data_IF_970199677214
#
_entry.id   IF_970199677214
#
_cell.length_a   1.000
_cell.length_b   1.000
_cell.length_c   1.000
_cell.angle_alpha   90.00
_cell.angle_beta   90.00
_cell.angle_gamma   90.00
#
_symmetry.space_group_name_H-M   'P 1'
#
loop_
_entity.id
_entity.type
_entity.pdbx_description
1 polymer ?
#
# COMPACT_ATOMS: atom_id res chain seq x y z
N UNK A 1 -29.39 -37.05 -28.39
CA UNK A 1 -28.81 -37.59 -27.30
C UNK A 1 -28.52 -36.48 -26.15
N UNK A 2 -29.16 -36.87 -25.36
CA UNK A 2 -29.13 -36.31 -23.84
C UNK A 2 -28.38 -37.37 -23.01
N UNK A 3 -27.37 -37.08 -22.12
CA UNK A 3 -27.91 -36.26 -20.74
C UNK A 3 -26.75 -35.39 -19.80
N UNK A 4 -27.12 -34.95 -18.47
CA UNK A 4 -26.22 -34.84 -17.34
C UNK A 4 -25.04 -34.68 -16.88
N UNK A 5 -24.88 -33.93 -15.70
CA UNK A 5 -23.96 -33.57 -15.40
C UNK A 5 -24.18 -34.15 -13.42
N UNK A 6 -23.17 -34.98 -13.28
CA UNK A 6 -23.56 -35.13 -11.98
C UNK A 6 -21.89 -34.97 -11.18
N UNK A 7 -21.90 -34.77 -9.86
CA UNK A 7 -21.17 -34.07 -9.01
C UNK A 7 -20.76 -35.08 -7.96
N UNK A 8 -19.87 -35.22 -7.91
CA UNK A 8 -19.07 -36.33 -6.83
C UNK A 8 -18.51 -36.02 -5.32
N UNK A 9 -19.76 -36.12 -4.40
CA UNK A 9 -19.37 -35.83 -3.39
C UNK A 9 -18.88 -37.31 -2.70
N UNK A 10 -17.77 -37.09 -2.43
CA UNK A 10 -17.14 -38.52 -1.78
C UNK A 10 -16.98 -38.62 -0.49
N UNK A 11 -18.33 -38.72 0.37
CA UNK A 11 -18.31 -39.68 1.74
C UNK A 11 -17.58 -40.69 1.28
N UNK A 12 -16.25 -40.74 2.39
CA UNK A 12 -15.68 -42.20 2.51
C UNK A 12 -15.14 -42.03 4.06
N UNK A 13 -16.06 -43.30 4.40
CA UNK A 13 -15.90 -43.74 5.79
C UNK A 13 -15.30 -44.58 6.28
N UNK A 14 -15.38 -44.19 7.44
CA UNK A 14 -14.35 -45.17 8.37
C UNK A 14 -14.15 -46.92 8.62
N UNK A 15 -13.41 -47.21 8.86
CA UNK A 15 -13.34 -48.61 9.59
C UNK A 15 -11.69 -48.94 9.79
N UNK A 16 -12.10 -49.14 11.59
CA UNK A 16 -11.26 -49.14 12.12
C UNK A 16 -10.39 -50.76 12.09
N UNK A 17 -9.47 -50.77 13.08
CA UNK A 17 -8.47 -51.89 13.49
C UNK A 17 -7.38 -51.53 14.00
N UNK A 18 -7.05 -51.79 15.61
CA UNK A 18 -6.78 -51.78 16.76
C UNK A 18 -4.58 -52.00 16.42
N UNK A 19 -3.90 -51.57 16.49
CA UNK A 19 -2.52 -52.14 16.64
C UNK A 19 -1.41 -50.90 16.49
N UNK A 20 -0.47 -49.62 17.20
CA UNK A 20 0.31 -49.70 17.56
C UNK A 20 0.48 -47.77 17.17
N UNK A 21 1.25 -47.37 17.97
CA UNK A 21 1.26 -45.90 17.83
C UNK A 21 0.58 -44.77 17.39
N UNK A 22 -0.06 -44.11 18.72
CA UNK A 22 -0.54 -43.14 18.12
C UNK A 22 0.60 -42.17 18.25
N UNK A 23 0.88 -41.80 17.10
CA UNK A 23 1.32 -40.97 16.65
C UNK A 23 0.26 -39.17 16.66
N UNK A 24 0.10 -38.39 17.97
CA UNK A 24 -0.64 -37.81 18.17
C UNK A 24 -0.04 -36.59 16.69
N UNK A 25 -0.94 -36.16 15.79
CA UNK A 25 -0.39 -35.37 14.68
C UNK A 25 -1.12 -33.84 15.87
N UNK A 26 0.16 -33.40 15.91
CA UNK A 26 0.54 -32.84 17.14
C UNK A 26 -0.41 -31.29 17.07
N UNK A 27 -0.94 -30.93 18.16
CA UNK A 27 -2.34 -30.39 18.03
C UNK A 27 -1.58 -28.78 17.09
N UNK A 28 -2.82 -28.11 16.68
CA UNK A 28 -2.39 -26.98 15.94
C UNK A 28 -1.41 -25.91 17.04
N UNK A 29 -1.40 -25.82 18.17
CA UNK A 29 -0.45 -25.48 19.57
C UNK A 29 1.15 -25.51 18.70
N UNK A 30 1.47 -27.11 18.78
CA UNK A 30 2.44 -27.50 18.38
C UNK A 30 3.10 -27.19 17.14
N UNK A 31 2.23 -27.29 16.20
CA UNK A 31 2.56 -26.88 14.61
C UNK A 31 3.22 -25.45 14.43
N UNK A 32 2.55 -24.44 15.19
CA UNK A 32 2.63 -23.13 15.78
C UNK A 32 4.09 -22.90 16.20
N UNK A 33 4.47 -23.56 17.26
CA UNK A 33 5.26 -23.76 17.66
C UNK A 33 6.23 -23.97 17.54
N UNK A 34 6.59 -24.96 16.38
CA UNK A 34 7.48 -25.04 15.56
C UNK A 34 8.05 -24.33 14.12
N UNK A 35 6.65 -24.04 14.00
CA UNK A 35 6.45 -22.89 12.98
C UNK A 35 7.51 -21.46 13.04
N UNK A 36 7.31 -21.28 14.63
CA UNK A 36 8.25 -19.86 15.06
C UNK A 36 9.85 -20.47 15.32
N UNK A 37 9.99 -21.42 16.02
CA UNK A 37 11.10 -22.07 16.08
C UNK A 37 12.00 -22.35 15.33
N UNK A 38 11.50 -22.80 14.18
CA UNK A 38 11.94 -22.69 12.94
C UNK A 38 12.28 -21.92 11.93
N UNK A 39 12.01 -20.80 12.19
CA UNK A 39 11.89 -19.47 11.60
C UNK A 39 13.34 -19.12 11.23
N UNK A 40 13.37 -18.92 9.87
CA UNK A 40 14.60 -18.30 9.01
C UNK A 40 14.52 -16.97 8.26
N UNK A 41 15.32 -16.48 8.92
CA UNK A 41 14.59 -14.77 7.65
C UNK A 41 15.08 -15.14 6.23
N UNK A 42 14.37 -14.98 5.28
CA UNK A 42 14.74 -14.88 3.99
C UNK A 42 15.67 -13.93 3.42
N UNK A 43 15.89 -13.08 3.66
CA UNK A 43 16.99 -12.07 3.39
C UNK A 43 18.05 -11.96 4.60
N UNK A 44 19.22 -11.48 4.36
CA UNK A 44 20.17 -11.16 5.13
C UNK A 44 19.70 -9.76 6.14
N UNK A 45 20.67 -9.51 7.14
CA UNK A 45 19.62 -8.50 7.73
C UNK A 45 20.41 -7.02 7.41
N UNK A 46 20.23 -6.51 6.83
CA UNK A 46 20.41 -4.94 6.66
C UNK A 46 21.75 -4.38 7.01
N UNK A 47 22.34 -4.12 6.35
CA UNK A 47 24.38 -3.86 6.43
C UNK A 47 24.27 -2.03 6.79
N UNK A 48 24.43 -1.51 7.88
CA UNK A 48 24.34 -0.12 8.03
C UNK A 48 25.55 0.57 7.83
N UNK A 49 26.73 -0.37 7.79
CA UNK A 49 28.17 0.53 7.06
C UNK A 49 27.84 0.36 5.54
N UNK A 50 27.11 -0.93 4.68
CA UNK A 50 26.91 -0.42 3.56
C UNK A 50 25.95 0.93 3.12
N UNK A 51 25.18 0.86 3.72
CA UNK A 51 23.79 1.52 4.10
C UNK A 51 23.38 2.44 5.10
N UNK A 52 23.97 3.87 5.02
CA UNK A 52 23.75 4.78 5.93
C UNK A 52 22.75 5.13 6.43
N UNK A 53 22.14 5.23 7.85
CA UNK A 53 21.11 5.54 7.97
C UNK A 53 20.25 6.63 7.44
N UNK A 54 21.22 7.61 7.27
CA UNK A 54 20.78 8.93 6.77
C UNK A 54 20.35 8.55 5.34
N UNK A 55 20.52 7.25 4.68
CA UNK A 55 19.73 7.48 3.31
C UNK A 55 19.00 6.64 3.27
N UNK A 56 18.45 6.40 4.32
CA UNK A 56 16.97 5.68 4.92
C UNK A 56 16.23 6.23 5.12
N UNK A 57 16.28 6.99 6.15
CA UNK A 57 15.40 8.29 6.25
C UNK A 57 14.95 9.23 5.69
N UNK A 58 13.37 9.17 5.56
CA UNK A 58 13.01 10.40 4.59
C UNK A 58 13.06 9.89 3.20
N UNK A 59 13.67 8.63 2.81
CA UNK A 59 14.04 8.18 1.68
C UNK A 59 12.38 7.87 0.78
N UNK A 60 11.39 7.36 1.07
CA UNK A 60 10.03 7.47 0.44
C UNK A 60 9.25 8.81 1.21
N UNK A 61 9.47 10.20 1.50
CA UNK A 61 9.21 11.28 1.79
C UNK A 61 8.91 11.85 1.00
N UNK A 62 8.25 12.71 0.60
CA UNK A 62 7.95 13.77 -0.65
C UNK A 62 8.62 14.94 0.34
N UNK A 63 9.28 15.02 1.16
CA UNK A 63 9.76 16.31 1.78
C UNK A 63 10.29 17.01 1.60
N UNK A 64 10.22 18.92 2.45
CA UNK A 64 10.94 20.20 1.84
C UNK A 64 11.94 19.94 0.95
N UNK A 65 12.77 19.31 1.17
CA UNK A 65 14.01 18.99 -0.12
C UNK A 65 13.62 18.40 -1.45
N UNK A 66 12.72 17.32 -1.39
CA UNK A 66 12.33 16.72 -2.72
C UNK A 66 11.37 18.04 -3.25
N UNK A 67 10.10 18.50 -2.57
CA UNK A 67 9.36 19.99 -3.14
C UNK A 67 10.65 20.81 -3.68
N UNK A 68 11.45 21.12 -3.08
CA UNK A 68 12.58 22.22 -3.65
C UNK A 68 13.15 22.31 -5.12
N UNK A 69 13.69 20.89 -4.73
CA UNK A 69 14.17 20.51 -6.25
C UNK A 69 13.12 20.48 -7.26
N UNK A 70 11.63 19.73 -6.89
CA UNK A 70 10.81 19.49 -8.19
C UNK A 70 9.70 21.03 -8.49
N UNK A 71 8.90 21.33 -7.84
CA UNK A 71 8.37 22.44 -7.95
C UNK A 71 9.05 23.84 -8.39
N UNK A 72 8.71 24.98 -8.98
CA UNK A 72 8.83 26.11 -9.73
C UNK A 72 9.16 26.72 -8.31
N UNK A 73 10.44 27.66 -8.49
CA UNK A 73 10.56 28.43 -7.23
C UNK A 73 9.09 29.26 -6.59
N UNK A 74 8.39 29.71 -7.32
CA UNK A 74 7.18 30.43 -6.69
C UNK A 74 5.69 29.34 -6.00
N UNK A 75 6.07 28.47 -6.82
CA UNK A 75 4.70 27.38 -6.10
C UNK A 75 5.38 26.63 -4.75
N UNK A 76 6.61 26.21 -4.56
CA UNK A 76 7.39 26.16 -3.63
C UNK A 76 7.26 27.26 -2.85
N UNK A 77 7.70 28.27 -2.56
CA UNK A 77 7.00 29.23 -1.61
C UNK A 77 5.84 29.32 -1.32
N UNK A 78 4.75 29.58 -2.09
CA UNK A 78 3.49 29.18 -1.67
C UNK A 78 3.07 28.20 -0.93
N UNK A 79 3.48 27.13 -1.27
CA UNK A 79 3.43 25.92 -0.45
C UNK A 79 3.54 26.20 0.97
N UNK A 80 4.75 26.04 1.00
CA UNK A 80 5.67 26.56 2.33
C UNK A 80 4.81 27.39 3.03
N UNK A 81 4.87 28.47 2.60
CA UNK A 81 3.70 29.74 3.40
C UNK A 81 2.51 29.25 3.66
N UNK A 82 1.85 28.01 2.73
CA UNK A 82 0.42 27.79 2.91
C UNK A 82 0.60 26.62 4.36
N UNK A 83 1.72 25.60 4.39
CA UNK A 83 1.92 25.36 5.38
C UNK A 83 2.11 25.43 6.44
N UNK A 84 2.44 26.14 6.75
CA UNK A 84 3.66 27.11 8.10
C UNK A 84 2.34 27.86 7.93
N UNK A 85 1.80 28.89 7.66
CA UNK A 85 0.46 29.60 7.86
C UNK A 85 -0.87 29.39 8.25
N UNK A 86 -0.78 27.62 7.34
CA UNK A 86 -2.04 26.99 7.95
C UNK A 86 -3.55 27.79 6.83
N UNK A 87 -3.11 28.31 5.71
CA UNK A 87 -3.70 28.79 5.06
C UNK A 87 -4.66 27.92 4.38
N UNK A 88 -5.34 27.96 3.18
CA UNK A 88 -5.98 27.46 2.24
C UNK A 88 -5.26 26.99 1.32
N UNK A 89 -4.80 25.71 0.74
CA UNK A 89 -4.07 25.92 -0.66
C UNK A 89 -5.02 26.33 -1.75
N UNK A 90 -4.11 27.19 -2.90
CA UNK A 90 -4.95 27.56 -4.28
C UNK A 90 -5.22 26.29 -4.86
N UNK A 91 -6.05 26.38 -5.55
CA UNK A 91 -6.30 25.26 -7.26
C UNK A 91 -5.08 24.95 -7.65
N UNK A 92 -4.23 26.21 -8.71
CA UNK A 92 -3.05 26.55 -8.95
C UNK A 92 -2.02 25.58 -8.92
N UNK A 93 -1.91 26.28 -7.15
CA UNK A 93 -0.65 25.89 -6.80
C UNK A 93 -0.69 24.02 -6.48
N UNK A 94 -1.92 23.66 -6.53
CA UNK A 94 -2.36 22.37 -5.91
C UNK A 94 -2.20 21.27 -6.90
N UNK A 95 -2.30 21.84 -8.68
CA UNK A 95 -2.43 21.05 -9.53
C UNK A 95 -0.96 20.53 -10.09
N UNK A 96 0.06 22.06 -9.47
CA UNK A 96 1.12 21.95 -10.08
C UNK A 96 2.30 20.53 -9.06
N UNK A 97 1.56 20.80 -7.39
CA UNK A 97 2.13 20.09 -6.54
C UNK A 97 1.52 19.12 -6.78
N UNK A 98 0.38 18.36 -6.94
CA UNK A 98 -0.51 17.04 -7.37
C UNK A 98 0.49 16.25 -8.62
N UNK A 99 0.95 16.97 -9.46
CA UNK A 99 1.78 16.89 -10.69
C UNK A 99 2.94 16.26 -10.49
N UNK A 100 3.91 16.80 -9.30
CA UNK A 100 5.08 16.88 -8.69
C UNK A 100 5.27 15.83 -7.96
N UNK A 101 4.11 15.44 -7.28
CA UNK A 101 3.93 14.03 -6.06
C UNK A 101 3.74 12.94 -7.42
N UNK A 102 3.07 12.95 -8.46
CA UNK A 102 2.76 11.76 -8.99
C UNK A 102 3.92 11.66 -9.66
N UNK A 103 4.43 12.16 -10.49
CA UNK A 103 6.25 11.93 -11.09
C UNK A 103 7.02 11.58 -9.74
N UNK A 104 7.30 12.04 -8.70
CA UNK A 104 8.15 11.53 -7.66
C UNK A 104 7.62 10.12 -7.53
N UNK A 105 6.56 9.99 -6.93
CA UNK A 105 6.12 8.70 -6.45
C UNK A 105 5.67 7.15 -7.53
N UNK A 106 5.48 7.39 -8.56
CA UNK A 106 5.97 7.02 -9.91
C UNK A 106 7.35 6.49 -10.03
N UNK A 107 8.05 7.52 -10.17
CA UNK A 107 9.76 7.24 -10.44
C UNK A 107 10.47 6.61 -8.94
N UNK A 108 9.70 6.16 -7.72
CA UNK A 108 9.51 5.29 -6.73
C UNK A 108 9.43 3.55 -6.99
N UNK A 109 8.42 3.64 -7.89
CA UNK A 109 7.59 2.60 -8.02
C UNK A 109 6.17 2.71 -7.61
N UNK A 110 6.07 3.83 -6.98
CA UNK A 110 4.29 3.93 -6.89
C UNK A 110 3.08 3.67 -7.91
N UNK A 111 2.47 2.83 -7.48
CA UNK A 111 1.25 2.56 -8.69
C UNK A 111 -0.09 3.09 -8.54
N UNK A 112 -0.37 3.67 -7.25
CA UNK A 112 -1.73 3.52 -6.71
C UNK A 112 -1.23 5.07 -5.48
N UNK A 113 -2.10 5.65 -5.38
CA UNK A 113 -2.49 6.95 -3.84
C UNK A 113 -3.80 6.50 -3.50
N UNK A 114 -3.48 6.68 -1.73
CA UNK A 114 -4.47 6.97 -1.15
C UNK A 114 -4.53 7.84 -0.27
N UNK A 115 -6.06 8.40 0.06
CA UNK A 115 -5.76 9.23 1.21
C UNK A 115 -6.36 8.79 2.18
N UNK A 116 -5.04 8.90 3.12
CA UNK A 116 -4.45 8.40 4.63
C UNK A 116 -5.26 9.15 5.47
N UNK A 117 -6.53 8.44 6.21
CA UNK A 117 -7.20 9.16 7.34
C UNK A 117 -7.53 8.11 8.82
N UNK A 118 -7.39 8.63 9.58
CA UNK A 118 -7.90 7.52 11.02
C UNK A 118 -9.02 8.18 11.70
N UNK A 119 -10.18 7.41 11.17
CA UNK A 119 -11.31 7.78 11.55
C UNK A 119 -11.42 7.67 13.28
N UNK A 120 -12.32 8.08 14.09
CA UNK A 120 -12.85 7.55 15.42
C UNK A 120 -13.19 6.56 15.76
N UNK A 121 -13.15 5.56 14.57
CA UNK A 121 -13.98 4.27 14.77
C UNK A 121 -12.71 3.03 15.54
N UNK A 122 -11.30 3.70 15.27
CA UNK A 122 -10.43 2.64 15.69
C UNK A 122 -9.92 2.24 14.72
N UNK A 123 -9.87 1.96 13.64
CA UNK A 123 -9.47 1.36 12.29
C UNK A 123 -9.20 2.30 11.25
N UNK A 124 -8.20 1.88 10.69
CA UNK A 124 -7.94 2.64 9.37
C UNK A 124 -8.57 2.70 8.57
N UNK A 125 -9.05 3.45 7.72
CA UNK A 125 -9.91 3.23 6.50
C UNK A 125 -8.66 4.18 5.36
N UNK A 126 -8.55 3.29 4.29
CA UNK A 126 -7.63 3.65 3.15
C UNK A 126 -8.23 3.12 2.25
N UNK A 127 -8.78 3.94 1.19
CA UNK A 127 -8.94 3.33 -0.23
C UNK A 127 -7.78 3.49 -1.38
N UNK A 128 -7.30 2.46 -1.96
CA UNK A 128 -6.17 2.59 -2.96
C UNK A 128 -7.04 3.05 -4.20
N UNK A 129 -6.27 4.52 -4.68
CA UNK A 129 -6.83 4.61 -6.27
C UNK A 129 -5.36 4.10 -7.01
N UNK A 130 -5.82 3.82 -8.46
CA UNK A 130 -4.49 3.63 -9.37
C UNK A 130 -4.53 5.10 -10.07
N UNK A 131 -3.23 5.51 -10.26
CA UNK A 131 -2.77 6.88 -11.22
C UNK A 131 -3.04 6.46 -12.42
N UNK A 132 -3.36 4.94 -12.63
CA UNK A 132 -4.00 4.85 -14.60
C UNK A 132 -5.02 5.09 -14.89
N UNK A 133 -5.33 6.19 -15.78
CA UNK A 133 -6.83 6.26 -15.91
C UNK A 133 -7.05 5.54 -17.60
N UNK A 134 -7.54 4.90 -18.51
CA UNK A 134 -8.00 4.92 -19.29
C UNK A 134 -7.39 5.88 -20.96
N UNK A 135 -7.23 5.96 -21.96
CA UNK A 135 -6.92 7.43 -22.78
C UNK A 135 -8.19 7.14 -23.66
N UNK A 136 -8.92 6.47 -23.58
CA UNK A 136 -9.90 6.19 -24.42
C UNK A 136 -9.34 5.65 -26.14
N UNK A 137 -8.24 5.28 -26.01
CA UNK A 137 -7.71 4.55 -27.45
C UNK A 137 -6.94 3.37 -27.18
N UNK A 138 -6.80 3.16 -26.05
CA UNK A 138 -6.52 1.69 -26.35
C UNK A 138 -5.33 1.65 -25.30
N UNK A 139 -4.70 2.69 -24.99
CA UNK A 139 -3.85 3.09 -23.75
C UNK A 139 -3.88 3.01 -22.47
N UNK A 140 -3.39 4.28 -21.24
CA UNK A 140 -3.54 4.43 -20.29
C UNK A 140 -2.27 5.89 -20.43
N UNK A 141 -2.90 6.79 -19.06
CA UNK A 141 -2.56 7.89 -18.34
C UNK A 141 -1.89 7.86 -17.35
N UNK A 142 -1.16 8.31 -16.74
CA UNK A 142 -1.11 8.39 -15.13
C UNK A 142 -1.18 9.87 -14.73
N UNK A 143 -2.50 10.01 -13.86
CA UNK A 143 -3.27 11.10 -13.29
C UNK A 143 -3.10 11.39 -12.19
N UNK A 144 -2.63 12.46 -11.54
CA UNK A 144 -3.24 12.61 -10.25
C UNK A 144 -3.27 14.30 -10.17
N UNK A 145 -4.68 14.99 -9.64
CA UNK A 145 -5.15 16.39 -9.87
C UNK A 145 -5.36 17.00 -8.57
N UNK A 146 -4.92 18.20 -8.28
CA UNK A 146 -5.31 19.13 -7.44
C UNK A 146 -6.17 18.81 -6.93
N UNK A 147 -7.55 18.70 -7.47
CA UNK A 147 -9.10 18.63 -7.21
C UNK A 147 -8.42 17.14 -5.85
N UNK A 148 -7.80 16.20 -6.71
CA UNK A 148 -7.36 14.91 -5.74
C UNK A 148 -6.88 15.30 -5.03
N UNK A 149 -5.80 15.65 -4.53
CA UNK A 149 -4.77 16.74 -3.75
C UNK A 149 -5.77 16.72 -2.78
N UNK A 150 -6.58 18.37 -3.00
CA UNK A 150 -7.17 18.74 -1.87
C UNK A 150 -8.17 18.04 -1.35
N UNK A 151 -9.11 16.99 -1.55
CA UNK A 151 -9.72 17.33 -1.26
C UNK A 151 -10.02 15.27 -0.73
N UNK A 152 -10.14 15.22 0.50
CA UNK A 152 -10.24 14.02 1.25
C UNK A 152 -11.44 13.54 0.80
N UNK A 153 -11.87 12.04 1.05
CA UNK A 153 -12.65 10.94 1.06
C UNK A 153 -13.74 11.77 1.68
N UNK A 154 -15.15 11.71 1.69
CA UNK A 154 -15.88 12.33 2.55
C UNK A 154 -16.50 11.27 3.90
N UNK A 155 -15.71 11.76 4.92
CA UNK A 155 -16.01 11.05 5.92
C UNK A 155 -17.50 10.56 5.79
N UNK A 156 -18.42 9.83 5.32
CA UNK A 156 -19.27 8.83 5.50
C UNK A 156 -19.74 8.55 6.49
N UNK A 157 -20.11 9.36 7.56
CA UNK A 157 -21.09 8.96 8.23
C UNK A 157 -22.43 8.76 8.55
#
# INVERSE_FOLDING_TARGET
MNTEIQASNGKSTYSGGSNGVKTTLGSARSAAVAAVTGYQPNHPPMNFQQTPTGQLFNANVFSKSAMKKRLPKETYKKLISTIEGGHKLDCSTADVVASAIKDWAIEKGATHYAHVFYPLTGSTAEKHDSFLTPDGEGGAIAEFSGSQLIQGEPDGS
#
